data_IF_774062135483
#
_entry.id   IF_774062135483
#
_cell.length_a   1.000
_cell.length_b   1.000
_cell.length_c   1.000
_cell.angle_alpha   90.00
_cell.angle_beta   90.00
_cell.angle_gamma   90.00
#
_symmetry.space_group_name_H-M   'P 1'
#
loop_
_entity.id
_entity.type
_entity.pdbx_description
1 polymer ?
#
# COMPACT_ATOMS: atom_id res chain seq x y z
N UNK A 1 46.30 -14.25 9.62
CA UNK A 1 44.90 -14.23 11.18
C UNK A 1 43.94 -14.36 10.67
N UNK A 2 43.77 -15.29 10.86
CA UNK A 2 41.63 -15.67 10.64
C UNK A 2 40.78 -15.27 11.92
N UNK A 3 39.76 -14.32 11.00
CA UNK A 3 38.25 -14.41 12.31
C UNK A 3 37.52 -14.33 11.24
N UNK A 4 37.17 -15.54 11.07
CA UNK A 4 35.86 -16.45 10.69
C UNK A 4 35.11 -15.62 11.84
N UNK A 5 33.96 -14.90 11.88
CA UNK A 5 33.06 -14.63 12.73
C UNK A 5 32.01 -14.71 11.60
N UNK A 6 31.40 -16.55 12.08
CA UNK A 6 30.24 -17.19 11.92
C UNK A 6 28.58 -16.12 12.87
N UNK A 7 28.39 -15.59 11.20
CA UNK A 7 27.08 -14.86 12.07
C UNK A 7 26.06 -15.38 11.89
N UNK A 8 25.55 -16.18 13.39
CA UNK A 8 24.35 -17.63 13.45
C UNK A 8 23.25 -16.81 13.18
N UNK A 9 22.76 -15.99 12.30
CA UNK A 9 21.34 -16.99 11.67
C UNK A 9 21.63 -17.63 10.84
N UNK A 10 19.89 -17.99 10.92
CA UNK A 10 19.80 -19.19 9.98
C UNK A 10 20.26 -18.30 8.55
N UNK A 11 21.01 -18.35 7.92
CA UNK A 11 20.97 -17.97 6.29
C UNK A 11 20.17 -19.20 5.59
N UNK A 12 18.70 -18.89 5.46
CA UNK A 12 18.28 -20.32 4.78
C UNK A 12 19.31 -19.82 3.27
N UNK A 13 19.80 -20.74 3.19
CA UNK A 13 20.13 -20.97 1.32
C UNK A 13 18.96 -20.95 0.73
N UNK A 14 18.17 -19.71 0.22
CA UNK A 14 17.49 -19.95 -0.94
C UNK A 14 16.89 -21.38 -1.30
N UNK A 15 16.45 -21.95 -0.40
CA UNK A 15 16.20 -23.80 -0.76
C UNK A 15 15.33 -23.30 -2.35
N UNK A 16 15.98 -24.22 -2.86
CA UNK A 16 15.89 -23.85 -4.65
C UNK A 16 14.60 -23.82 -4.60
N UNK A 17 13.12 -24.26 -4.53
CA UNK A 17 11.80 -24.10 -4.47
C UNK A 17 11.55 -23.22 -3.50
N UNK A 18 12.09 -22.18 -3.29
CA UNK A 18 11.20 -20.78 -2.68
C UNK A 18 10.13 -19.59 -3.39
N UNK A 19 11.17 -19.95 -4.70
CA UNK A 19 10.22 -18.76 -5.37
C UNK A 19 9.25 -19.78 -6.14
N UNK A 20 9.06 -20.77 -6.49
CA UNK A 20 8.11 -21.73 -7.04
C UNK A 20 6.77 -21.41 -5.68
N UNK A 21 7.41 -22.10 -4.65
CA UNK A 21 6.00 -21.58 -3.79
C UNK A 21 5.72 -20.51 -3.11
N UNK A 22 6.38 -19.18 -3.49
CA UNK A 22 5.79 -18.37 -3.07
C UNK A 22 4.82 -17.87 -4.20
N UNK A 23 5.22 -18.13 -5.64
CA UNK A 23 3.93 -18.53 -6.98
C UNK A 23 2.95 -18.86 -6.48
N UNK A 24 3.21 -20.21 -6.57
CA UNK A 24 1.85 -21.15 -6.18
C UNK A 24 1.04 -20.38 -5.00
N UNK A 25 1.37 -20.02 -3.82
CA UNK A 25 0.88 -19.15 -2.73
C UNK A 25 -0.16 -18.31 -3.15
N UNK A 26 0.68 -17.05 -4.32
CA UNK A 26 0.28 -16.23 -4.42
C UNK A 26 -0.99 -16.05 -5.75
N UNK A 27 -0.80 -17.30 -6.51
CA UNK A 27 -1.66 -17.58 -7.51
C UNK A 27 -2.80 -18.27 -6.86
N UNK A 28 -2.94 -18.81 -6.00
CA UNK A 28 -3.68 -19.48 -4.82
C UNK A 28 -4.96 -18.61 -4.07
N UNK A 29 -3.81 -17.84 -3.48
CA UNK A 29 -4.53 -16.26 -2.73
C UNK A 29 -5.56 -15.96 -4.22
N UNK A 30 -5.17 -15.70 -5.24
CA UNK A 30 -5.39 -14.80 -6.70
C UNK A 30 -7.06 -15.75 -6.98
N UNK A 31 -7.15 -17.32 -6.87
CA UNK A 31 -8.11 -17.67 -7.63
C UNK A 31 -9.32 -17.42 -6.19
N UNK A 32 -8.80 -17.46 -5.02
CA UNK A 32 -9.55 -17.59 -3.64
C UNK A 32 -10.72 -16.13 -3.84
N UNK A 33 -9.76 -15.32 -4.26
CA UNK A 33 -10.29 -13.71 -4.60
C UNK A 33 -11.23 -14.06 -5.58
N UNK A 34 -11.65 -15.54 -6.50
CA UNK A 34 -12.75 -15.22 -7.18
C UNK A 34 -12.55 -14.92 -8.81
N UNK A 35 -11.20 -14.47 -8.90
CA UNK A 35 -10.78 -13.20 -9.89
C UNK A 35 -9.96 -14.13 -11.12
N UNK A 36 -10.06 -13.32 -12.54
CA UNK A 36 -9.38 -14.19 -13.66
C UNK A 36 -8.52 -12.75 -13.72
N UNK A 37 -7.04 -13.16 -14.10
CA UNK A 37 -5.89 -12.42 -14.67
C UNK A 37 -6.81 -12.00 -15.71
N UNK A 38 -6.33 -10.34 -15.60
CA UNK A 38 -6.61 -9.72 -16.60
C UNK A 38 -5.58 -8.45 -16.63
N UNK A 39 -5.11 -8.61 -18.15
CA UNK A 39 -4.11 -7.50 -18.61
C UNK A 39 -5.28 -5.69 -17.99
N UNK A 40 -4.65 -5.10 -17.41
CA UNK A 40 -5.32 -4.13 -17.36
C UNK A 40 -4.51 -2.55 -18.24
N UNK A 41 -5.47 -2.70 -19.39
CA UNK A 41 -4.99 -1.40 -19.93
C UNK A 41 -5.06 0.18 -19.21
N UNK A 42 -4.48 1.09 -19.16
CA UNK A 42 -4.42 2.22 -18.48
C UNK A 42 -5.23 3.05 -19.39
N UNK A 43 -6.32 4.12 -18.92
CA UNK A 43 -6.45 4.45 -19.91
C UNK A 43 -5.83 6.23 -20.19
N UNK A 44 -5.32 6.05 -21.32
CA UNK A 44 -4.88 7.17 -21.79
C UNK A 44 -5.36 8.42 -21.62
N UNK A 45 -7.03 8.35 -21.73
CA UNK A 45 -7.64 9.88 -21.73
C UNK A 45 -7.29 10.50 -20.39
N UNK A 46 -7.69 9.57 -19.02
CA UNK A 46 -7.87 9.53 -17.97
C UNK A 46 -6.06 10.29 -17.75
N UNK A 47 -5.65 9.43 -17.99
CA UNK A 47 -3.64 9.43 -17.59
C UNK A 47 -3.66 11.24 -18.04
N UNK A 48 -3.88 11.05 -19.59
CA UNK A 48 -3.73 12.90 -19.92
C UNK A 48 -4.41 14.00 -18.95
N UNK A 49 -5.92 13.63 -18.66
CA UNK A 49 -6.66 14.46 -17.54
C UNK A 49 -5.79 14.74 -16.45
N UNK A 50 -5.50 13.65 -15.37
CA UNK A 50 -4.54 14.09 -14.51
C UNK A 50 -3.33 13.77 -14.38
N UNK A 51 -2.74 14.00 -15.69
CA UNK A 51 -1.47 14.90 -15.97
C UNK A 51 -1.76 16.51 -15.80
N UNK A 52 -2.54 16.74 -16.42
CA UNK A 52 -3.29 17.90 -16.90
C UNK A 52 -3.89 18.87 -15.73
N UNK A 53 -4.44 17.85 -14.91
CA UNK A 53 -4.77 18.25 -13.41
C UNK A 53 -3.54 19.06 -12.58
N UNK A 54 -2.64 17.68 -12.65
CA UNK A 54 -1.57 18.35 -11.34
C UNK A 54 -0.66 19.48 -12.18
N UNK A 55 -0.47 19.26 -13.66
CA UNK A 55 -0.06 20.99 -14.14
C UNK A 55 -0.88 22.11 -13.39
N UNK A 56 -2.02 21.81 -14.07
CA UNK A 56 -3.11 23.22 -13.38
C UNK A 56 -2.90 23.53 -11.75
N UNK A 57 -2.63 22.36 -10.88
CA UNK A 57 -2.43 22.52 -9.48
C UNK A 57 -1.24 23.18 -9.30
N UNK A 58 0.07 22.75 -10.22
CA UNK A 58 1.14 23.00 -9.90
C UNK A 58 1.73 22.23 -9.17
N UNK A 59 1.40 21.10 -9.49
CA UNK A 59 2.42 19.70 -8.81
C UNK A 59 3.92 20.07 -10.35
N UNK A 60 4.83 19.41 -9.72
CA UNK A 60 5.91 19.29 -10.59
C UNK A 60 5.99 17.94 -10.91
N UNK A 61 5.92 18.11 -12.43
CA UNK A 61 6.12 16.98 -13.55
C UNK A 61 7.21 16.81 -13.81
N UNK A 62 8.30 17.47 -13.90
CA UNK A 62 9.83 16.98 -14.36
C UNK A 62 10.71 18.08 -13.29
N UNK A 63 12.06 17.26 -13.44
CA UNK A 63 12.82 17.69 -12.26
C UNK A 63 13.18 17.01 -11.14
N UNK A 64 13.73 17.60 -9.95
CA UNK A 64 13.32 16.55 -8.55
C UNK A 64 12.19 16.07 -8.37
N UNK A 65 11.98 15.17 -7.80
CA UNK A 65 10.67 14.38 -7.48
C UNK A 65 9.89 14.93 -8.24
N UNK A 66 10.05 14.28 -9.70
CA UNK A 66 8.49 14.08 -10.84
C UNK A 66 7.27 13.74 -10.45
N UNK A 67 5.87 14.07 -10.42
CA UNK A 67 5.33 13.00 -9.98
C UNK A 67 4.57 12.40 -10.76
N UNK A 68 5.00 12.33 -12.41
CA UNK A 68 4.70 12.37 -13.77
C UNK A 68 5.12 10.67 -13.69
N UNK A 69 6.20 9.85 -13.31
CA UNK A 69 6.55 8.56 -13.22
C UNK A 69 5.37 7.87 -12.61
N UNK A 70 5.05 8.67 -11.36
CA UNK A 70 4.14 7.78 -10.31
C UNK A 70 2.47 8.12 -10.84
N UNK A 71 2.29 8.53 -11.94
CA UNK A 71 1.17 9.11 -12.33
C UNK A 71 0.26 7.86 -12.95
N UNK A 72 0.56 7.07 -13.66
CA UNK A 72 0.18 5.70 -13.75
C UNK A 72 -0.16 4.74 -12.47
N UNK A 73 0.62 5.02 -11.52
CA UNK A 73 0.31 4.30 -10.21
C UNK A 73 -1.23 5.16 -10.59
N UNK A 74 -0.86 5.83 -9.93
CA UNK A 74 -2.46 6.68 -9.37
C UNK A 74 -3.58 6.43 -9.51
N UNK A 75 -3.77 6.47 -11.45
CA UNK A 75 -4.42 6.28 -12.17
C UNK A 75 -4.92 5.08 -12.26
N UNK A 76 -4.10 4.09 -12.30
CA UNK A 76 -4.83 2.49 -12.00
C UNK A 76 -5.30 2.31 -10.62
N UNK A 77 -4.95 2.84 -9.63
CA UNK A 77 -5.32 3.02 -8.27
C UNK A 77 -6.77 3.71 -8.13
N UNK A 78 -6.66 4.35 -8.46
CA UNK A 78 -8.19 5.39 -8.78
C UNK A 78 -9.02 4.77 -9.75
N UNK A 79 -9.04 4.09 -11.03
CA UNK A 79 -9.99 3.77 -11.70
C UNK A 79 -10.00 1.87 -11.46
N UNK A 80 -9.02 1.44 -10.76
CA UNK A 80 -9.66 0.01 -10.65
C UNK A 80 -10.39 0.05 -9.46
N UNK A 81 -9.46 0.60 -8.11
CA UNK A 81 -10.50 0.20 -6.96
C UNK A 81 -11.23 1.40 -6.25
N UNK A 82 -11.72 2.28 -6.92
CA UNK A 82 -12.40 3.39 -6.74
C UNK A 82 -13.58 3.70 -8.20
N UNK A 83 -13.83 2.84 -8.57
CA UNK A 83 -14.76 3.04 -9.96
C UNK A 83 -16.22 3.28 -8.99
N UNK A 84 -17.03 3.14 -8.19
CA UNK A 84 -18.02 2.78 -7.83
C UNK A 84 -18.39 4.12 -6.76
N UNK A 85 -17.08 5.17 -6.85
CA UNK A 85 -17.39 6.32 -6.47
C UNK A 85 -17.61 7.95 -7.25
N UNK A 86 -18.57 7.48 -7.04
CA UNK A 86 -19.79 8.45 -7.94
C UNK A 86 -19.18 10.25 -7.96
N UNK A 87 -18.22 10.67 -7.08
CA UNK A 87 -17.44 12.06 -7.34
C UNK A 87 -16.70 11.99 -7.71
N UNK A 88 -16.41 12.67 -9.01
CA UNK A 88 -15.41 13.03 -10.35
C UNK A 88 -14.22 13.98 -9.22
N UNK A 89 -14.47 14.39 -8.84
CA UNK A 89 -13.35 15.17 -7.89
C UNK A 89 -12.84 14.51 -6.64
N UNK A 90 -13.62 13.96 -6.16
CA UNK A 90 -12.81 13.09 -5.13
C UNK A 90 -12.15 11.87 -5.65
N UNK A 91 -12.40 11.19 -7.26
CA UNK A 91 -11.63 10.08 -7.38
C UNK A 91 -10.83 10.95 -8.24
N UNK A 92 -10.56 12.10 -9.04
CA UNK A 92 -9.19 12.73 -9.36
C UNK A 92 -8.96 12.87 -8.38
N UNK A 93 -8.56 13.45 -6.79
CA UNK A 93 -8.08 13.71 -5.57
C UNK A 93 -7.46 12.53 -4.97
N UNK A 94 -8.37 11.32 -4.88
CA UNK A 94 -7.21 10.05 -5.03
C UNK A 94 -6.26 9.97 -5.73
N UNK A 95 -6.53 9.72 -7.09
CA UNK A 95 -5.56 9.29 -8.15
C UNK A 95 -4.37 10.20 -7.93
N UNK A 96 -4.64 11.79 -7.40
CA UNK A 96 -3.21 12.44 -7.38
C UNK A 96 -2.70 12.43 -6.47
N UNK A 97 -3.21 11.89 -4.99
CA UNK A 97 -2.99 11.52 -3.83
C UNK A 97 -2.15 10.29 -3.82
N UNK A 98 -2.43 9.14 -4.82
CA UNK A 98 -1.75 7.82 -4.50
C UNK A 98 -0.61 8.25 -5.12
N UNK A 99 -0.90 9.19 -6.98
CA UNK A 99 0.81 9.29 -7.21
C UNK A 99 1.35 10.36 -6.33
N UNK A 100 1.38 11.05 -5.44
CA UNK A 100 2.31 12.08 -4.74
C UNK A 100 2.37 11.32 -3.65
N UNK A 101 2.01 10.26 -3.20
CA UNK A 101 2.39 9.53 -2.19
C UNK A 101 3.51 8.22 -2.57
N UNK A 102 3.09 7.62 -3.69
CA UNK A 102 4.51 6.85 -4.09
C UNK A 102 5.37 7.80 -4.64
N UNK A 103 5.29 8.94 -4.89
CA UNK A 103 6.50 9.45 -5.37
C UNK A 103 7.30 9.86 -3.67
N UNK A 104 6.71 10.44 -2.70
CA UNK A 104 7.03 10.49 -1.44
C UNK A 104 7.73 9.14 -0.87
N UNK A 105 7.19 7.79 -0.81
CA UNK A 105 7.83 6.81 -0.74
C UNK A 105 8.85 6.53 -0.97
N UNK A 106 9.50 7.05 -2.53
CA UNK A 106 10.54 6.97 -2.95
C UNK A 106 11.72 7.84 -2.86
N UNK A 107 11.46 9.01 -1.72
CA UNK A 107 12.25 9.73 -0.85
C UNK A 107 13.52 9.34 -0.56
N UNK A 108 13.58 7.97 0.17
CA UNK A 108 14.24 7.70 1.12
C UNK A 108 15.50 7.28 0.60
N UNK A 109 15.17 6.36 -0.87
CA UNK A 109 15.61 5.83 -1.90
C UNK A 109 16.63 6.68 -2.57
N UNK A 110 16.14 7.94 -2.59
CA UNK A 110 17.22 8.83 -3.49
C UNK A 110 18.17 9.76 -3.01
N UNK A 111 18.13 9.69 -2.06
CA UNK A 111 19.79 10.41 -0.92
C UNK A 111 19.43 11.21 -0.16
N UNK A 112 19.67 12.76 0.03
CA UNK A 112 19.92 13.44 0.99
C UNK A 112 18.97 14.43 1.59
N UNK A 113 17.66 14.32 0.44
CA UNK A 113 16.38 15.22 0.76
C UNK A 113 15.50 14.56 1.87
N UNK A 114 15.75 13.05 2.46
CA UNK A 114 15.20 13.21 3.59
C UNK A 114 14.85 13.91 4.81
N UNK A 115 15.63 14.38 5.08
CA UNK A 115 15.92 15.79 5.53
C UNK A 115 14.64 16.72 5.96
N UNK A 116 13.93 16.58 4.33
CA UNK A 116 12.39 17.35 4.58
C UNK A 116 11.12 16.70 5.10
N UNK A 117 11.51 15.18 4.88
CA UNK A 117 10.34 14.29 5.85
C UNK A 117 10.54 14.48 7.39
N UNK A 118 11.57 14.79 8.05
CA UNK A 118 11.75 15.48 9.49
C UNK A 118 11.28 16.01 9.98
N UNK A 119 10.74 17.32 8.98
CA UNK A 119 10.14 18.32 8.99
C UNK A 119 8.59 18.49 9.23
N UNK A 120 8.22 17.54 8.17
CA UNK A 120 7.19 17.28 7.56
C UNK A 120 5.97 17.52 8.07
N UNK A 121 5.52 16.59 9.00
CA UNK A 121 4.96 16.74 10.18
C UNK A 121 4.42 18.23 11.06
N UNK A 122 5.51 18.27 11.59
CA UNK A 122 6.31 19.72 12.28
C UNK A 122 5.49 21.28 11.54
N UNK A 123 6.01 20.88 10.30
CA UNK A 123 5.63 21.83 9.21
C UNK A 123 4.17 21.72 8.95
N UNK A 124 3.26 20.89 8.52
CA UNK A 124 1.78 20.64 8.20
C UNK A 124 1.16 21.59 9.51
N UNK A 125 1.34 20.87 10.40
CA UNK A 125 0.80 21.24 11.59
C UNK A 125 0.58 23.13 12.15
N UNK A 126 1.66 23.67 11.22
CA UNK A 126 2.40 25.03 11.64
C UNK A 126 1.83 25.93 10.30
N UNK A 127 1.11 24.96 9.30
CA UNK A 127 1.19 25.64 7.80
C UNK A 127 2.35 26.77 7.16
N UNK A 128 3.60 25.59 7.24
CA UNK A 128 4.31 26.07 6.88
C UNK A 128 4.96 25.32 5.56
N UNK A 129 5.91 25.55 4.65
CA UNK A 129 5.79 25.48 3.58
C UNK A 129 7.18 23.86 3.84
N UNK A 130 7.03 23.19 2.99
CA UNK A 130 7.27 21.83 3.36
C UNK A 130 9.15 21.39 2.88
N UNK A 131 9.41 22.44 1.74
CA UNK A 131 10.52 22.89 1.41
C UNK A 131 11.09 21.67 0.40
N UNK A 132 9.80 21.06 0.15
CA UNK A 132 10.00 20.45 -1.24
C UNK A 132 8.99 20.25 -2.05
N UNK A 133 8.56 20.50 -3.36
CA UNK A 133 7.67 20.04 -4.23
C UNK A 133 6.74 19.67 -4.00
N UNK A 134 7.57 18.21 -4.16
CA UNK A 134 6.38 16.71 -3.77
C UNK A 134 5.72 17.15 -2.71
N UNK A 135 6.11 17.32 -1.88
CA UNK A 135 5.73 17.21 -0.06
C UNK A 135 5.13 18.56 -0.17
N UNK A 136 5.04 19.86 -0.77
CA UNK A 136 4.15 20.44 -0.69
C UNK A 136 3.12 19.95 -1.67
N UNK A 137 2.95 19.63 -2.93
CA UNK A 137 1.76 19.05 -3.17
C UNK A 137 0.49 17.67 -2.29
N UNK A 138 1.31 16.83 -1.35
CA UNK A 138 1.10 16.17 -0.05
C UNK A 138 0.35 17.24 0.55
N UNK A 139 1.28 18.20 0.96
CA UNK A 139 0.62 19.32 2.17
C UNK A 139 -0.85 19.56 1.58
N UNK A 140 -0.68 20.61 0.27
CA UNK A 140 -1.72 20.66 -0.15
C UNK A 140 -3.56 19.38 -0.44
N UNK A 141 -3.08 18.39 -0.63
CA UNK A 141 -3.93 17.46 -1.29
C UNK A 141 -4.60 16.95 0.51
N UNK A 142 -3.71 17.06 2.05
CA UNK A 142 -4.30 16.57 3.02
C UNK A 142 -4.71 17.65 3.55
N UNK A 143 -4.67 19.52 3.22
CA UNK A 143 -5.80 20.08 3.44
C UNK A 143 -7.18 19.83 2.39
N UNK A 144 -7.27 19.45 1.74
CA UNK A 144 -8.26 19.00 0.76
C UNK A 144 -9.04 18.04 1.28
N UNK A 145 -8.88 17.28 2.00
CA UNK A 145 -9.50 16.08 2.27
C UNK A 145 -11.01 16.00 3.46
N UNK A 146 -11.25 17.66 3.97
CA UNK A 146 -12.51 17.98 4.62
C UNK A 146 -13.70 17.96 3.32
N UNK A 147 -12.28 18.72 2.13
CA UNK A 147 -13.76 19.15 1.15
C UNK A 147 -14.14 17.36 0.55
N UNK A 148 -13.79 16.08 0.76
CA UNK A 148 -14.08 15.38 0.35
C UNK A 148 -15.32 14.09 1.27
N UNK A 149 -14.33 14.22 2.25
CA UNK A 149 -15.02 13.52 3.89
C UNK A 149 -15.44 13.95 4.90
N UNK A 150 -16.36 13.32 5.88
CA UNK A 150 -16.60 13.83 6.84
C UNK A 150 -15.62 14.16 8.22
N UNK A 151 -15.79 15.20 8.70
CA UNK A 151 -15.27 15.62 9.52
C UNK A 151 -14.01 14.43 10.55
N UNK A 152 -14.73 13.26 10.84
CA UNK A 152 -14.11 12.11 11.64
C UNK A 152 -13.60 11.91 10.88
N UNK A 153 -14.01 11.19 9.65
CA UNK A 153 -13.02 10.62 8.45
C UNK A 153 -11.75 11.64 7.56
N UNK A 154 -12.15 12.53 7.55
CA UNK A 154 -11.08 13.71 6.88
C UNK A 154 -10.09 13.22 7.86
N UNK A 155 -10.07 13.60 9.57
CA UNK A 155 -8.94 13.62 10.76
C UNK A 155 -8.32 12.24 10.79
N UNK A 156 -8.75 10.91 10.23
CA UNK A 156 -8.83 9.87 10.83
C UNK A 156 -7.81 9.30 9.05
N UNK A 157 -8.13 10.23 8.09
CA UNK A 157 -7.20 10.08 6.64
C UNK A 157 -5.90 10.75 6.68
N UNK A 158 -5.97 11.90 7.56
CA UNK A 158 -4.93 13.02 7.79
C UNK A 158 -3.84 12.39 8.84
N UNK A 159 -4.28 11.75 9.87
CA UNK A 159 -3.24 11.05 11.09
C UNK A 159 -2.76 10.31 10.20
N UNK A 160 -3.30 9.21 9.66
CA UNK A 160 -3.06 8.12 8.70
C UNK A 160 -1.54 8.54 7.93
N UNK A 161 -1.75 9.64 7.27
CA UNK A 161 -0.51 9.82 6.42
C UNK A 161 0.39 10.73 7.21
N UNK A 162 -0.15 11.23 8.22
CA UNK A 162 1.51 11.50 8.89
C UNK A 162 1.77 10.59 9.74
N UNK A 163 1.45 9.53 9.70
CA UNK A 163 1.71 8.34 10.32
C UNK A 163 2.45 7.23 9.23
N UNK A 164 2.22 7.43 7.79
CA UNK A 164 2.83 7.00 6.75
C UNK A 164 4.51 7.71 7.00
N UNK A 165 4.36 9.32 7.15
CA UNK A 165 5.81 10.12 6.75
C UNK A 165 6.20 9.38 7.81
N UNK A 166 5.88 9.64 8.88
CA UNK A 166 6.71 8.90 10.18
C UNK A 166 7.74 7.62 9.76
N UNK A 167 6.65 6.67 9.47
CA UNK A 167 7.02 5.47 9.08
C UNK A 167 8.39 5.26 8.26
N UNK A 168 8.34 6.13 7.29
CA UNK A 168 9.79 6.34 6.16
C UNK A 168 10.50 6.67 6.48
N UNK A 169 10.80 7.81 7.75
CA UNK A 169 11.98 7.86 8.79
C UNK A 169 12.32 6.76 9.80
N UNK A 170 11.12 6.11 10.52
CA UNK A 170 11.22 4.71 11.25
C UNK A 170 11.87 3.64 10.37
N UNK A 171 11.87 3.39 9.13
CA UNK A 171 12.44 2.44 7.80
C UNK A 171 13.66 3.08 7.64
N UNK A 172 14.16 4.08 7.48
CA UNK A 172 15.35 4.64 6.82
C UNK A 172 16.44 4.61 8.25
N UNK A 173 15.63 5.07 9.34
CA UNK A 173 16.45 5.01 10.59
C UNK A 173 16.74 3.84 11.09
N UNK A 174 15.91 2.92 11.00
CA UNK A 174 16.05 1.04 11.66
C UNK A 174 16.49 0.12 10.09
N UNK A 175 16.78 0.41 9.02
CA UNK A 175 17.50 -0.28 8.12
C UNK A 175 18.51 -1.29 8.26
N UNK A 176 19.32 -1.25 9.53
CA UNK A 176 20.36 -1.74 9.92
C UNK A 176 20.29 -2.13 11.09
N UNK A 177 18.93 -2.23 11.83
CA UNK A 177 18.80 -2.66 13.03
C UNK A 177 18.78 -4.03 13.08
N UNK A 178 19.24 -4.80 14.03
CA UNK A 178 18.51 -5.79 14.38
C UNK A 178 17.15 -6.20 14.92
N UNK A 179 16.47 -7.07 14.48
CA UNK A 179 14.83 -7.34 14.66
C UNK A 179 14.90 -7.96 15.72
N UNK A 180 14.33 -7.86 17.32
CA UNK A 180 14.10 -8.48 18.11
C UNK A 180 13.36 -9.67 17.96
N UNK A 181 13.88 -10.95 18.66
CA UNK A 181 12.47 -11.57 18.39
C UNK A 181 11.48 -11.82 19.87
N UNK A 182 12.13 -10.93 20.44
CA UNK A 182 11.12 -10.34 21.61
C UNK A 182 10.18 -9.52 21.63
N UNK A 183 10.01 -8.70 20.14
CA UNK A 183 9.29 -7.59 20.04
C UNK A 183 8.32 -8.22 18.75
N UNK A 184 7.54 -9.50 18.75
CA UNK A 184 6.49 -10.07 17.89
C UNK A 184 5.75 -9.32 17.54
N UNK A 185 5.38 -7.98 18.09
CA UNK A 185 4.25 -6.87 17.33
C UNK A 185 4.74 -6.00 16.61
N UNK A 186 6.30 -5.95 16.72
CA UNK A 186 7.14 -4.55 15.80
C UNK A 186 6.56 -4.91 14.32
N UNK A 187 6.31 -5.84 13.58
CA UNK A 187 6.35 -5.99 11.81
C UNK A 187 4.45 -5.44 11.81
N UNK A 188 3.83 -5.81 12.14
CA UNK A 188 2.60 -5.36 12.73
C UNK A 188 1.99 -3.80 13.00
N UNK A 189 3.30 -3.40 13.85
CA UNK A 189 3.36 -1.45 14.17
C UNK A 189 3.75 -0.99 12.61
N UNK A 190 4.93 -1.18 12.79
CA UNK A 190 5.49 -0.86 11.54
C UNK A 190 4.62 -0.67 10.12
N UNK A 191 4.06 -1.71 10.00
CA UNK A 191 3.39 -2.24 8.58
C UNK A 191 2.13 -1.37 8.38
N UNK A 192 1.40 -1.16 9.44
CA UNK A 192 0.32 -0.37 10.36
C UNK A 192 0.43 1.20 10.07
N UNK A 193 1.78 1.62 10.30
CA UNK A 193 1.80 3.17 10.23
C UNK A 193 2.64 3.17 8.22
N UNK A 194 3.11 2.33 8.24
CA UNK A 194 3.75 2.44 6.32
C UNK A 194 2.73 1.84 5.54
N UNK A 195 1.75 1.34 5.56
CA UNK A 195 0.66 0.80 4.82
C UNK A 195 -0.60 1.95 4.56
N UNK A 196 -0.35 3.16 5.13
CA UNK A 196 -1.37 3.96 4.81
C UNK A 196 -2.74 3.71 4.67
N UNK A 197 -3.31 2.87 5.71
CA UNK A 197 -4.18 1.90 5.83
C UNK A 197 -5.15 2.35 5.66
N UNK A 198 -5.38 2.86 7.04
CA UNK A 198 -6.31 3.53 7.40
C UNK A 198 -7.33 4.94 6.23
N UNK A 199 -5.96 5.29 5.47
CA UNK A 199 -6.47 6.17 4.33
C UNK A 199 -7.25 5.38 3.16
N UNK A 200 -6.73 4.66 3.19
CA UNK A 200 -6.56 3.83 1.46
C UNK A 200 -8.29 3.04 1.72
N UNK A 201 -8.19 2.83 3.32
CA UNK A 201 -9.86 1.91 3.53
C UNK A 201 -10.64 3.06 3.36
N UNK A 202 -10.36 4.49 4.20
CA UNK A 202 -11.45 5.19 4.17
C UNK A 202 -11.71 5.54 2.99
N UNK A 203 -10.98 5.84 2.16
CA UNK A 203 -10.99 6.52 0.94
C UNK A 203 -12.41 5.65 -0.13
N UNK A 204 -12.41 4.37 0.85
CA UNK A 204 -13.25 3.46 -0.14
C UNK A 204 -14.94 3.61 0.07
N UNK A 205 -14.84 4.16 1.06
CA UNK A 205 -16.80 4.85 1.44
C UNK A 205 -16.79 5.86 0.51
N UNK A 206 -17.53 6.40 0.42
CA UNK A 206 -18.49 7.53 -0.39
C UNK A 206 -19.22 8.23 0.64
N UNK A 207 -18.86 9.52 0.51
CA UNK A 207 -19.37 10.54 1.89
C UNK A 207 -20.59 10.48 2.20
N UNK A 208 -21.59 9.89 1.65
CA UNK A 208 -22.92 9.79 2.02
C UNK A 208 -22.83 8.62 3.29
N UNK A 209 -22.23 7.66 3.30
CA UNK A 209 -22.24 6.41 3.79
C UNK A 209 -21.72 6.77 5.50
N UNK A 210 -22.13 6.76 6.63
CA UNK A 210 -21.96 7.06 8.20
C UNK A 210 -20.70 5.73 8.07
N UNK A 211 -19.54 6.62 8.87
CA UNK A 211 -18.83 6.09 9.48
C UNK A 211 -19.67 4.50 10.85
N UNK A 212 -20.21 4.71 11.21
CA UNK A 212 -20.89 3.58 12.26
C UNK A 212 -21.52 2.63 11.49
N UNK A 213 -21.57 2.77 10.09
CA UNK A 213 -22.00 1.18 9.08
C UNK A 213 -20.36 0.65 8.84
N UNK A 214 -19.58 1.21 8.85
CA UNK A 214 -18.19 0.37 8.74
C UNK A 214 -17.22 0.42 9.66
N UNK A 215 -17.35 1.49 11.27
CA UNK A 215 -15.74 1.47 11.61
C UNK A 215 -15.53 0.19 11.91
N UNK A 216 -16.92 -1.02 12.75
CA UNK A 216 -16.25 -2.00 13.51
C UNK A 216 -15.24 -2.60 12.81
N UNK A 217 -15.52 -2.75 11.35
CA UNK A 217 -14.90 -3.41 9.96
C UNK A 217 -13.31 -3.08 9.81
N UNK A 218 -12.99 -1.76 10.27
CA UNK A 218 -11.80 -1.04 10.42
C UNK A 218 -10.60 -2.12 10.57
N UNK A 219 -10.52 -2.86 11.20
CA UNK A 219 -9.25 -3.55 11.73
C UNK A 219 -9.07 -4.64 10.76
N UNK A 220 -10.02 -5.27 10.07
CA UNK A 220 -10.01 -6.28 9.44
C UNK A 220 -9.57 -5.93 7.57
N UNK A 221 -10.52 -4.91 7.73
CA UNK A 221 -10.40 -4.16 6.33
C UNK A 221 -8.67 -3.20 6.44
N UNK A 222 -8.15 -2.92 7.28
CA UNK A 222 -6.88 -2.33 7.30
C UNK A 222 -5.62 -3.36 7.05
N UNK A 223 -5.97 -4.55 8.15
CA UNK A 223 -5.57 -5.59 7.88
C UNK A 223 -5.02 -6.00 6.15
N UNK A 224 -6.39 -6.24 5.68
CA UNK A 224 -7.09 -6.76 4.52
C UNK A 224 -6.22 -6.02 3.49
N UNK A 225 -5.93 -4.96 3.59
CA UNK A 225 -5.38 -3.69 2.57
C UNK A 225 -3.82 -4.34 2.61
N UNK A 226 -3.39 -3.66 3.80
CA UNK A 226 -1.97 -4.43 3.59
C UNK A 226 -1.23 -5.47 3.28
N UNK A 227 -2.13 -6.30 4.28
CA UNK A 227 -1.79 -7.71 3.27
C UNK A 227 -2.27 -8.24 2.12
N UNK A 228 -3.13 -7.68 1.17
CA UNK A 228 -3.27 -8.18 -0.14
C UNK A 228 -2.24 -7.49 -1.25
N UNK A 229 -2.06 -6.02 -0.48
CA UNK A 229 -0.10 -5.56 -0.92
C UNK A 229 0.58 -6.57 -0.40
N UNK A 230 1.05 -7.26 0.92
CA UNK A 230 2.40 -7.64 1.07
C UNK A 230 2.62 -9.04 0.20
N UNK A 231 1.14 -9.89 -0.16
CA UNK A 231 0.84 -10.76 -0.42
C UNK A 231 0.82 -11.06 -2.23
N UNK A 232 0.65 -9.98 -2.85
CA UNK A 232 1.13 -9.48 -3.82
C UNK A 232 2.15 -9.13 -4.32
N UNK A 233 2.88 -8.63 -3.66
CA UNK A 233 4.30 -8.01 -3.53
C UNK A 233 5.20 -8.67 -3.76
N UNK A 234 5.17 -9.78 -2.43
CA UNK A 234 6.11 -10.87 -1.95
C UNK A 234 6.91 -11.02 -2.62
N UNK A 235 6.22 -11.59 -4.12
CA UNK A 235 7.30 -12.43 -5.21
C UNK A 235 8.43 -11.48 -5.92
N UNK A 236 8.26 -10.40 -6.21
CA UNK A 236 8.38 -9.35 -7.04
C UNK A 236 10.02 -8.57 -5.78
N UNK A 237 9.58 -8.83 -4.22
CA UNK A 237 10.50 -8.58 -3.62
C UNK A 237 11.50 -9.79 -3.17
N UNK A 238 11.13 -10.53 -2.91
CA UNK A 238 12.28 -11.66 -2.93
C UNK A 238 12.80 -12.00 -4.19
N UNK A 239 12.14 -11.70 -5.24
CA UNK A 239 13.30 -11.79 -6.68
C UNK A 239 14.03 -10.49 -6.53
N UNK A 240 14.20 -9.30 -5.61
CA UNK A 240 15.05 -8.63 -5.95
C UNK A 240 15.82 -8.57 -4.61
N UNK A 241 15.65 -9.59 -3.81
CA UNK A 241 16.22 -9.65 -2.72
C UNK A 241 15.91 -8.96 -1.28
N UNK A 242 15.12 -8.32 -1.62
CA UNK A 242 14.54 -7.23 -0.04
C UNK A 242 13.99 -8.04 0.72
N UNK A 243 14.74 -7.85 2.24
CA UNK A 243 14.51 -8.21 3.27
C UNK A 243 14.00 -8.05 4.43
N UNK A 244 13.66 -6.98 4.16
CA UNK A 244 12.54 -5.58 5.19
C UNK A 244 11.36 -5.66 4.74
N UNK A 245 10.42 -6.37 4.12
CA UNK A 245 9.21 -7.26 3.68
C UNK A 245 8.41 -7.82 5.07
N UNK A 246 7.09 -7.49 5.06
CA UNK A 246 6.84 -7.34 5.90
C UNK A 246 6.37 -9.31 6.49
N UNK A 247 6.56 -9.93 5.45
CA UNK A 247 7.01 -11.46 5.64
C UNK A 247 7.69 -11.88 5.99
N UNK A 248 8.91 -11.30 5.76
CA UNK A 248 10.21 -11.47 6.22
C UNK A 248 10.66 -11.08 7.96
N UNK A 249 9.71 -10.25 8.15
CA UNK A 249 10.01 -9.35 9.56
C UNK A 249 9.14 -10.24 10.44
N UNK A 250 8.13 -10.87 9.92
CA UNK A 250 7.46 -11.56 11.03
C UNK A 250 7.61 -13.04 11.32
N UNK A 251 8.63 -13.32 9.86
CA UNK A 251 8.96 -14.95 9.97
C UNK A 251 10.32 -15.13 10.75
N UNK A 252 10.98 -13.88 10.67
CA UNK A 252 12.28 -13.33 11.92
C UNK A 252 12.18 -13.22 13.05
N UNK A 253 10.59 -12.41 13.51
CA UNK A 253 10.38 -12.77 14.72
C UNK A 253 9.72 -13.43 15.24
N UNK A 254 9.14 -14.71 14.74
CA UNK A 254 8.72 -16.02 15.19
C UNK A 254 9.57 -17.05 15.29
N UNK A 255 10.79 -17.04 14.32
CA UNK A 255 11.57 -17.82 14.10
C UNK A 255 11.15 -19.57 12.73
N UNK A 256 10.34 -18.68 12.36
CA UNK A 256 9.22 -19.78 11.38
C UNK A 256 9.64 -19.24 9.78
N UNK A 257 9.78 -20.31 8.42
CA UNK A 257 9.78 -19.92 7.86
C UNK A 257 8.56 -18.69 6.58
N UNK A 258 9.38 -18.25 5.89
CA UNK A 258 8.75 -17.09 5.08
C UNK A 258 7.41 -17.76 4.33
N UNK A 259 7.43 -19.40 4.24
CA UNK A 259 6.47 -19.88 3.36
C UNK A 259 5.46 -19.76 4.35
N UNK A 260 5.95 -20.34 5.44
CA UNK A 260 4.08 -20.69 6.85
C UNK A 260 3.73 -19.18 6.78
N UNK A 261 4.59 -17.72 7.32
CA UNK A 261 3.95 -16.79 7.22
C UNK A 261 3.14 -16.36 6.26
N UNK A 262 3.84 -16.34 5.13
CA UNK A 262 3.03 -16.50 3.88
C UNK A 262 1.39 -17.08 3.73
N UNK A 263 1.27 -18.50 4.36
CA UNK A 263 0.62 -19.24 4.30
C UNK A 263 -0.89 -18.17 5.48
N UNK A 264 -0.21 -18.26 6.34
CA UNK A 264 -0.76 -17.91 7.79
C UNK A 264 -1.32 -16.22 6.94
N UNK A 265 -0.81 -15.92 6.84
CA UNK A 265 -1.19 -13.98 6.23
C UNK A 265 -1.92 -14.46 5.10
N UNK A 266 -1.95 -15.07 3.91
CA UNK A 266 -3.52 -15.44 3.10
C UNK A 266 -4.68 -16.03 3.77
N UNK A 267 -4.49 -16.74 4.82
CA UNK A 267 -5.58 -17.23 5.35
C UNK A 267 -6.24 -16.74 6.21
N UNK A 268 -5.48 -15.67 6.87
CA UNK A 268 -6.14 -14.36 7.78
C UNK A 268 -6.77 -13.40 6.75
N UNK A 269 -6.01 -13.25 5.87
CA UNK A 269 -6.64 -12.32 4.47
C UNK A 269 -7.95 -13.04 4.74
N UNK A 270 -8.13 -13.67 4.05
CA UNK A 270 -9.48 -14.57 3.41
C UNK A 270 -10.46 -14.37 4.58
N UNK A 271 -10.25 -14.77 5.97
CA UNK A 271 -10.89 -14.46 6.77
C UNK A 271 -11.43 -13.29 7.21
N UNK A 272 -9.87 -12.19 7.13
CA UNK A 272 -11.11 -11.04 7.47
C UNK A 272 -11.55 -10.32 6.67
N UNK A 273 -11.49 -10.50 4.97
CA UNK A 273 -12.43 -10.61 3.97
C UNK A 273 -14.09 -10.86 3.97
N UNK A 274 -13.45 -12.34 4.80
CA UNK A 274 -15.49 -13.18 5.06
C UNK A 274 -15.83 -12.27 6.02
N UNK A 275 -15.51 -11.71 7.01
CA UNK A 275 -15.75 -11.25 8.55
C UNK A 275 -16.24 -10.10 7.96
N UNK A 276 -15.61 -8.86 7.02
CA UNK A 276 -15.96 -7.78 6.44
C UNK A 276 -17.25 -7.95 5.89
N UNK A 277 -17.03 -8.61 5.09
CA UNK A 277 -18.55 -8.66 4.25
C UNK A 277 -19.80 -9.14 5.17
N UNK A 278 -19.08 -10.22 5.90
CA UNK A 278 -20.41 -10.63 6.97
C UNK A 278 -20.67 -9.32 8.03
N UNK A 279 -20.39 -8.36 8.31
CA UNK A 279 -20.04 -7.23 9.07
C UNK A 279 -21.13 -6.25 8.46
N UNK A 280 -20.50 -5.79 7.33
CA UNK A 280 -21.47 -4.87 6.32
C UNK A 280 -21.94 -5.28 5.49
N UNK A 281 -22.88 -6.50 5.70
CA UNK A 281 -24.18 -7.48 4.99
C UNK A 281 -25.66 -6.49 5.54
N UNK A 282 -25.64 -5.68 6.23
CA UNK A 282 -26.87 -5.23 6.90
C UNK A 282 -26.75 -3.90 6.22
N UNK A 283 -25.60 -3.16 5.44
CA UNK A 283 -25.09 -1.87 5.41
C UNK A 283 -24.62 -2.13 3.52
N UNK A 284 -25.81 -2.00 2.32
CA UNK A 284 -25.90 -2.21 1.05
C UNK A 284 -24.57 -1.56 0.47
N UNK A 285 -24.57 0.06 0.69
CA UNK A 285 -23.84 0.91 0.24
C UNK A 285 -22.38 0.65 0.54
N UNK A 286 -22.00 0.34 1.46
CA UNK A 286 -20.49 0.76 2.85
C UNK A 286 -20.67 -1.09 2.06
N UNK A 287 -21.19 -2.36 1.96
CA UNK A 287 -21.15 -3.51 1.24
C UNK A 287 -20.75 -3.84 0.26
N UNK A 288 -21.39 -2.89 -0.96
CA UNK A 288 -21.13 -2.35 -2.05
C UNK A 288 -19.59 -2.19 -2.30
N UNK A 289 -19.61 -0.90 -2.00
CA UNK A 289 -18.46 -0.36 -1.35
C UNK A 289 -16.99 -1.18 -1.62
N UNK A 290 -17.03 -1.39 -0.23
CA UNK A 290 -15.99 -2.69 -0.05
C UNK A 290 -15.67 -3.84 -1.50
N UNK A 291 -16.84 -4.42 -1.57
CA UNK A 291 -16.72 -5.78 -3.17
C UNK A 291 -15.96 -5.04 -3.97
N UNK A 292 -16.59 -3.86 -4.05
CA UNK A 292 -16.20 -3.07 -5.46
C UNK A 292 -14.67 -2.82 -5.57
N UNK A 293 -14.38 -2.26 -4.12
CA UNK A 293 -12.81 -1.92 -4.16
C UNK A 293 -11.93 -3.05 -3.92
N UNK A 294 -12.44 -4.29 -2.95
CA UNK A 294 -11.22 -5.39 -3.21
C UNK A 294 -11.41 -6.07 -4.18
N UNK A 295 -12.44 -6.12 -5.01
CA UNK A 295 -11.92 -6.62 -6.75
C UNK A 295 -10.85 -6.01 -7.45
N UNK A 296 -11.23 -4.63 -7.16
CA UNK A 296 -10.30 -3.36 -7.90
C UNK A 296 -9.22 -2.96 -7.55
N UNK A 297 -8.58 -3.50 -6.08
CA UNK A 297 -7.44 -3.02 -5.63
C UNK A 297 -6.26 -4.60 -6.17
N UNK A 298 -6.94 -5.83 -5.86
CA UNK A 298 -6.67 -6.59 -6.61
C UNK A 298 -6.48 -6.75 -8.05
N UNK A 299 -7.23 -6.38 -8.53
CA UNK A 299 -6.98 -5.86 -10.29
C UNK A 299 -5.96 -4.58 -10.68
N UNK A 300 -5.82 -3.54 -9.33
CA UNK A 300 -4.78 -2.96 -9.73
C UNK A 300 -3.36 -3.37 -9.71
N UNK A 301 -3.20 -4.50 -8.69
CA UNK A 301 -1.84 -5.22 -8.42
C UNK A 301 -1.60 -5.84 -9.69
N UNK A 302 -2.66 -6.58 -10.60
CA UNK A 302 -2.53 -7.04 -12.11
C UNK A 302 -1.96 -5.82 -12.95
N UNK A 303 -2.03 -4.84 -13.07
CA UNK A 303 -2.91 -3.64 -14.26
C UNK A 303 -1.44 -3.08 -13.97
N UNK A 304 -0.10 -3.32 -12.94
CA UNK A 304 1.24 -2.54 -12.74
C UNK A 304 2.00 -3.92 -12.86
N UNK A 305 2.85 -3.96 -14.24
CA UNK A 305 4.00 -4.60 -14.30
C UNK A 305 5.20 -4.83 -13.27
N UNK A 306 5.18 -4.09 -12.35
CA UNK A 306 6.30 -3.38 -10.99
C UNK A 306 5.76 -5.11 -9.85
N UNK A 307 4.53 -5.52 -10.03
CA UNK A 307 4.70 -6.42 -9.61
C UNK A 307 4.75 -8.26 -10.06
N UNK A 308 5.20 -7.96 -11.15
CA UNK A 308 5.47 -9.56 -11.94
C UNK A 308 4.53 -10.51 -11.85
N UNK A 309 3.06 -9.69 -11.93
CA UNK A 309 1.98 -10.92 -11.66
C UNK A 309 1.59 -11.70 -12.76
N UNK A 310 2.43 -11.29 -14.52
CA UNK A 310 2.17 -12.05 -15.30
C UNK A 310 3.06 -13.06 -15.46
N UNK A 311 4.68 -13.47 -14.68
CA UNK A 311 4.98 -14.45 -14.21
C UNK A 311 4.57 -15.15 -13.83
N UNK A 312 3.52 -15.14 -12.53
CA UNK A 312 3.11 -15.77 -11.37
C UNK A 312 2.21 -16.76 -12.71
N UNK A 313 1.13 -15.88 -13.27
CA UNK A 313 0.29 -16.29 -13.94
C UNK A 313 0.38 -17.05 -15.07
N UNK A 314 1.54 -16.87 -15.89
CA UNK A 314 1.99 -17.79 -16.90
C UNK A 314 2.01 -19.12 -16.71
N UNK A 315 2.77 -19.43 -15.62
CA UNK A 315 3.18 -21.33 -15.07
C UNK A 315 2.07 -21.81 -14.61
N UNK A 316 0.97 -20.59 -13.70
CA UNK A 316 0.11 -21.47 -13.31
C UNK A 316 -1.27 -21.92 -14.53
N UNK A 317 -0.90 -21.54 -15.44
CA UNK A 317 -1.83 -22.42 -16.59
C UNK A 317 -0.97 -23.86 -17.09
N UNK A 318 -0.01 -23.96 -16.59
CA UNK A 318 0.42 -25.16 -16.97
C UNK A 318 0.40 -26.49 -15.78
N UNK A 319 -0.02 -26.31 -14.45
CA UNK A 319 -0.47 -26.77 -13.47
C UNK A 319 -2.08 -27.46 -13.75
#
# INVERSE_FOLDING_TARGET
>A
MSITEDYGLPTSTLDGNVLPSIRQAVASFYQRCGLKYAEVVLDEALYAECCQEAINRGFQMDGNYPIRPYMAVGVAMSCSSFPHLSDRTTRMWICLFSAVITCVDDIPNRGKDIVYLYRFNERFANCQPQGESVLNALDTLMREVPHHYSPVVSNLITTSTLDFISSLLIEHDTKDMQISTTAPLYPEYTRLLSGLASGYVLFMFPSTVPYQQYIQSMPDLMFTVCAVNDILSFYKEESMGEAANYVSLVAATRGLTKQDILREIIEKTMQAHYNTLERLRPHSEAYNAYVSFFDGYVKFHAALRRYKLEEIMADAREL
#
